data_IF_290810898737
#
_entry.id   IF_290810898737
#
_cell.length_a   1.000
_cell.length_b   1.000
_cell.length_c   1.000
_cell.angle_alpha   90.00
_cell.angle_beta   90.00
_cell.angle_gamma   90.00
#
_symmetry.space_group_name_H-M   'P 1'
#
loop_
_entity.id
_entity.type
_entity.pdbx_description
1 polymer ?
#
# COMPACT_ATOMS: atom_id res chain seq x y z
N UNK A 1 4.68 -4.97 -1.27
CA UNK A 1 5.35 -4.19 -2.33
C UNK A 1 5.19 -2.62 -1.51
N UNK A 2 6.25 -2.21 -2.27
CA UNK A 2 6.57 -0.69 -1.61
C UNK A 2 6.42 0.18 -2.53
N UNK A 3 5.57 1.69 -2.70
CA UNK A 3 5.30 2.65 -3.03
C UNK A 3 6.21 3.50 -2.61
N UNK A 4 7.06 4.59 -3.46
CA UNK A 4 7.01 5.88 -3.59
C UNK A 4 5.84 6.58 -4.10
N UNK A 5 4.65 7.33 -3.86
CA UNK A 5 3.74 8.40 -4.71
C UNK A 5 4.12 9.78 -4.35
N UNK A 6 3.80 10.88 -5.41
CA UNK A 6 3.79 12.29 -5.66
C UNK A 6 2.84 12.54 -5.16
N UNK A 7 1.99 12.31 -3.85
CA UNK A 7 1.01 12.83 -3.44
C UNK A 7 1.04 13.38 -2.13
N UNK A 8 0.04 14.07 -1.25
CA UNK A 8 -0.09 14.13 0.36
C UNK A 8 -1.18 13.04 0.47
N UNK A 9 -1.37 12.68 1.76
CA UNK A 9 -2.03 11.14 2.51
C UNK A 9 -3.37 11.60 2.43
N UNK A 10 -4.29 13.09 2.05
CA UNK A 10 -5.70 13.34 2.08
C UNK A 10 -5.78 12.55 0.94
N UNK A 11 -5.11 13.25 -0.22
CA UNK A 11 -5.26 12.81 -1.81
C UNK A 11 -5.31 11.47 -2.09
N UNK A 12 -4.10 10.70 -0.97
CA UNK A 12 -4.35 9.05 -1.55
C UNK A 12 -5.12 8.30 -0.87
N UNK A 13 -5.98 8.93 0.29
CA UNK A 13 -6.68 8.72 0.69
C UNK A 13 -8.50 8.64 0.44
N UNK A 14 -8.32 9.81 -0.44
CA UNK A 14 -9.38 10.09 -1.49
C UNK A 14 -9.47 8.93 -2.52
N UNK A 15 -8.06 8.61 -3.16
CA UNK A 15 -8.06 7.76 -4.09
C UNK A 15 -8.27 6.36 -4.00
N UNK A 16 -7.34 6.31 -2.95
CA UNK A 16 -8.18 4.78 -2.47
C UNK A 16 -9.73 4.51 -1.84
N UNK A 17 -10.57 5.13 -1.62
CA UNK A 17 -11.65 5.37 -1.14
C UNK A 17 -12.30 5.59 -3.04
N UNK A 18 -12.03 5.80 -3.66
CA UNK A 18 -12.72 5.61 -5.41
C UNK A 18 -12.13 4.56 -6.02
N UNK A 19 -11.18 3.80 -5.32
CA UNK A 19 -10.77 2.28 -6.08
C UNK A 19 -11.29 1.13 -5.25
N UNK A 20 -12.35 2.17 -4.15
CA UNK A 20 -13.70 0.58 -3.45
C UNK A 20 -13.21 0.17 -2.25
N UNK A 21 -11.58 0.84 -2.01
CA UNK A 21 -11.20 0.73 -0.27
C UNK A 21 -12.35 1.20 0.56
N UNK A 22 -12.69 -0.35 1.66
CA UNK A 22 -13.43 -0.01 2.95
C UNK A 22 -12.77 0.72 3.74
N UNK A 23 -12.12 0.64 4.44
CA UNK A 23 -11.53 0.79 5.92
C UNK A 23 -10.40 1.75 5.78
N UNK A 24 -10.63 2.93 4.64
CA UNK A 24 -9.73 4.06 4.66
C UNK A 24 -9.19 4.56 6.16
N UNK A 25 -8.52 4.89 6.48
CA UNK A 25 -8.68 5.45 7.75
C UNK A 25 -7.06 6.25 7.82
N UNK A 26 -7.11 7.38 8.29
CA UNK A 26 -5.92 8.53 8.46
C UNK A 26 -5.45 9.03 9.91
N UNK A 27 -4.73 8.26 10.70
CA UNK A 27 -4.41 8.68 11.89
C UNK A 27 -3.20 8.82 12.12
N UNK A 28 -2.72 10.05 13.20
CA UNK A 28 -1.53 10.60 13.16
C UNK A 28 0.04 10.72 12.07
N UNK A 29 -0.87 11.00 10.66
CA UNK A 29 -0.04 11.26 9.38
C UNK A 29 0.07 9.66 8.94
N UNK A 30 -0.37 8.73 9.03
CA UNK A 30 -0.19 7.15 8.88
C UNK A 30 -1.93 7.05 7.67
N UNK A 31 -2.14 6.36 6.86
CA UNK A 31 -2.89 5.72 6.33
C UNK A 31 -3.05 4.27 6.92
N UNK A 32 -4.56 3.70 7.29
CA UNK A 32 -4.54 2.18 6.99
C UNK A 32 -5.92 2.35 5.70
N UNK A 33 -5.79 1.39 4.99
CA UNK A 33 -6.64 0.98 4.17
C UNK A 33 -6.65 -0.05 3.60
N UNK A 34 -8.12 -0.99 3.48
CA UNK A 34 -8.18 -2.28 3.44
C UNK A 34 -9.22 -2.57 2.42
N UNK A 35 -8.97 -3.57 1.17
CA UNK A 35 -10.29 -3.87 0.28
C UNK A 35 -10.18 -5.67 0.25
N UNK A 36 -11.13 -5.97 0.33
CA UNK A 36 -11.46 -7.51 0.50
C UNK A 36 -11.27 -8.06 -0.89
N UNK A 37 -10.49 -9.25 -1.46
CA UNK A 37 -9.78 -9.78 -2.44
C UNK A 37 -9.67 -11.71 -2.35
N UNK A 38 -10.85 -11.62 -2.87
CA UNK A 38 -10.77 -13.30 -2.73
C UNK A 38 -10.94 -13.87 -1.19
N UNK A 39 -10.26 -14.76 -0.65
CA UNK A 39 -10.39 -15.55 0.28
C UNK A 39 -8.97 -14.39 1.49
N UNK A 40 -9.26 -13.27 0.70
CA UNK A 40 -8.15 -12.58 1.60
C UNK A 40 -8.32 -11.10 1.48
N UNK A 41 -7.58 -9.99 1.63
CA UNK A 41 -7.82 -8.64 1.88
C UNK A 41 -6.27 -8.11 1.26
N UNK A 42 -6.53 -6.92 0.56
CA UNK A 42 -5.33 -5.90 0.23
C UNK A 42 -5.46 -5.04 1.38
N UNK A 43 -4.39 -5.11 2.10
CA UNK A 43 -3.81 -3.81 3.43
C UNK A 43 -3.08 -2.85 2.82
N UNK A 44 -3.08 -1.78 2.96
CA UNK A 44 -2.37 -0.69 2.57
C UNK A 44 -2.08 -0.04 4.08
N UNK A 45 -0.90 0.33 4.33
CA UNK A 45 -0.39 1.02 4.65
C UNK A 45 0.87 2.41 4.87
N UNK A 46 0.52 3.82 4.59
CA UNK A 46 1.25 4.78 4.05
C UNK A 46 1.27 5.86 4.85
N UNK A 47 2.35 6.60 5.19
CA UNK A 47 3.00 8.07 5.21
C UNK A 47 3.61 8.63 4.73
N UNK A 48 3.36 9.91 5.25
CA UNK A 48 4.34 11.14 4.57
C UNK A 48 4.94 10.65 4.62
N UNK A 49 6.10 11.06 3.93
CA UNK A 49 7.91 10.29 4.43
C UNK A 49 8.73 12.44 4.02
N UNK A 50 7.71 13.27 3.11
CA UNK A 50 8.34 14.66 3.00
C UNK A 50 6.83 15.15 2.02
N UNK A 51 7.17 16.71 2.34
CA UNK A 51 6.28 17.44 1.66
C UNK A 51 5.65 16.91 0.49
N UNK A 52 4.19 16.48 -0.05
CA UNK A 52 3.48 15.78 -1.14
C UNK A 52 4.58 14.50 -1.37
N UNK A 53 4.86 13.73 -0.65
CA UNK A 53 5.89 12.47 -0.78
C UNK A 53 5.42 11.46 0.26
N UNK A 54 4.45 10.30 -0.25
CA UNK A 54 3.87 9.68 0.59
C UNK A 54 4.97 8.06 0.54
N UNK A 55 5.09 7.01 1.08
CA UNK A 55 5.48 6.34 1.24
C UNK A 55 4.40 5.00 1.75
N UNK A 56 3.93 3.67 0.53
CA UNK A 56 3.07 2.92 0.70
C UNK A 56 3.34 1.69 1.05
N UNK A 57 3.04 1.13 2.12
CA UNK A 57 3.43 -0.32 1.72
C UNK A 57 2.14 -1.53 1.68
N UNK A 58 2.04 -1.86 0.51
CA UNK A 58 1.27 -2.86 0.09
C UNK A 58 0.93 -4.65 0.33
N UNK A 59 0.07 -5.04 0.74
CA UNK A 59 0.16 -6.50 1.25
C UNK A 59 -1.09 -7.26 1.24
N UNK A 60 -1.05 -8.61 0.90
CA UNK A 60 -2.22 -9.43 0.61
C UNK A 60 -1.99 -9.94 2.04
N UNK A 61 -3.10 -10.11 2.96
CA UNK A 61 -3.59 -11.38 4.27
C UNK A 61 -4.53 -12.27 3.62
N UNK A 62 -4.32 -13.36 3.57
CA UNK A 62 -4.90 -14.51 3.86
C UNK A 62 -5.61 -14.81 5.22
N UNK A 63 -6.71 -14.91 4.90
CA UNK A 63 -7.93 -15.03 5.93
C UNK A 63 -7.80 -16.17 6.65
N UNK A 64 -6.84 -17.52 5.92
CA UNK A 64 -6.56 -18.52 7.04
C UNK A 64 -4.93 -18.17 6.98
N UNK A 65 -4.39 -17.78 7.63
CA UNK A 65 -2.85 -17.86 8.45
C UNK A 65 -1.98 -19.40 8.04
N UNK A 66 -2.00 -20.66 7.16
CA UNK A 66 -1.40 -21.70 7.57
C UNK A 66 -0.06 -22.05 7.28
N UNK A 67 0.77 -21.47 7.91
CA UNK A 67 2.15 -21.42 8.01
C UNK A 67 2.71 -21.63 6.40
N UNK A 68 3.16 -20.76 5.80
CA UNK A 68 3.47 -20.04 4.56
C UNK A 68 3.35 -20.40 3.38
N UNK A 69 2.14 -21.17 3.24
CA UNK A 69 1.52 -21.70 2.09
C UNK A 69 -0.31 -20.98 1.78
N UNK A 70 0.43 -19.97 0.84
CA UNK A 70 -0.78 -19.14 0.09
C UNK A 70 -0.43 -17.62 0.26
N UNK A 71 0.70 -17.02 0.91
CA UNK A 71 0.76 -15.39 0.70
C UNK A 71 1.33 -15.25 -0.62
N UNK A 72 0.57 -14.88 -1.59
CA UNK A 72 0.90 -14.09 -3.04
C UNK A 72 1.75 -12.97 -2.39
N UNK A 73 2.62 -12.79 -2.56
CA UNK A 73 3.15 -11.64 -2.04
C UNK A 73 4.11 -10.52 -3.21
N UNK A 74 3.72 -11.65 -4.53
CA UNK A 74 4.28 -10.91 -5.79
C UNK A 74 3.11 -10.80 -6.97
N UNK A 75 2.28 -10.95 -7.47
CA UNK A 75 1.55 -10.94 -8.27
C UNK A 75 0.01 -9.80 -8.24
N UNK A 76 -0.48 -10.49 -7.06
CA UNK A 76 -1.68 -9.57 -6.08
C UNK A 76 -0.76 -8.50 -5.96
N UNK A 77 -0.08 -8.03 -4.76
CA UNK A 77 0.36 -6.86 -4.54
C UNK A 77 0.40 -5.88 -5.80
N UNK A 78 1.43 -6.50 -6.61
CA UNK A 78 1.89 -5.83 -7.71
C UNK A 78 0.90 -4.93 -8.97
N UNK A 79 -0.47 -6.40 -9.19
CA UNK A 79 -1.41 -5.55 -10.08
C UNK A 79 -1.94 -4.57 -9.09
N UNK A 80 -2.05 -4.21 -7.70
CA UNK A 80 -2.49 -3.13 -6.88
C UNK A 80 -1.54 -1.96 -7.04
N UNK A 81 -0.42 -2.13 -7.05
CA UNK A 81 0.62 -1.35 -6.79
C UNK A 81 0.27 -0.44 -8.53
N UNK A 82 0.30 -1.46 -9.59
CA UNK A 82 0.05 -1.02 -11.14
C UNK A 82 -1.22 0.26 -11.00
N UNK A 83 -2.22 -0.57 -10.79
CA UNK A 83 -3.48 0.06 -10.42
C UNK A 83 -3.64 1.29 -9.92
N UNK A 84 -3.10 1.41 -8.92
CA UNK A 84 -2.78 2.72 -7.70
C UNK A 84 -2.05 3.66 -8.72
N UNK A 85 -0.77 3.38 -8.87
CA UNK A 85 -0.14 4.61 -10.27
C UNK A 85 -0.81 4.71 -11.79
N UNK A 86 -1.40 3.99 -12.13
CA UNK A 86 -2.10 4.14 -12.78
C UNK A 86 -3.70 5.22 -13.07
N UNK A 87 -4.08 4.86 -12.09
CA UNK A 87 -4.86 6.15 -11.48
C UNK A 87 -4.71 7.57 -10.89
N UNK A 88 -3.37 6.92 -10.45
CA UNK A 88 -2.56 8.56 -10.45
C UNK A 88 -2.12 9.63 -11.64
N UNK A 89 -1.36 8.60 -12.32
CA UNK A 89 -1.18 8.81 -13.75
C UNK A 89 -2.51 10.10 -14.32
N UNK A 90 -3.47 9.15 -14.69
CA UNK A 90 -4.58 9.93 -14.78
C UNK A 90 -5.22 11.07 -14.06
N UNK A 91 -4.67 11.27 -13.28
CA UNK A 91 -5.00 12.46 -12.33
C UNK A 91 -3.87 13.50 -12.12
N UNK A 92 -2.41 13.51 -13.08
CA UNK A 92 -1.81 13.99 -13.47
C UNK A 92 -0.46 13.98 -12.16
N UNK A 93 0.00 12.82 -11.44
CA UNK A 93 0.63 12.90 -10.27
C UNK A 93 1.68 11.41 -10.71
N UNK A 94 2.61 11.58 -10.03
CA UNK A 94 3.45 9.82 -10.65
C UNK A 94 3.34 9.18 -9.23
N UNK A 95 4.34 7.84 -9.28
CA UNK A 95 4.07 6.98 -8.07
C UNK A 95 5.39 5.76 -8.78
N UNK A 96 5.80 5.26 -7.94
CA UNK A 96 6.85 3.90 -8.92
C UNK A 96 6.62 3.15 -7.94
N UNK A 97 6.76 2.13 -8.12
CA UNK A 97 7.18 0.65 -7.06
C UNK A 97 8.51 0.43 -6.67
N UNK A 98 9.20 0.73 -5.13
CA UNK A 98 10.39 0.96 -4.81
C UNK A 98 11.15 -0.14 -4.33
N UNK A 99 10.13 -1.55 -4.14
CA UNK A 99 10.38 -2.80 -3.27
C UNK A 99 9.35 -3.74 -3.01
N UNK A 100 9.66 -4.33 -2.11
CA UNK A 100 8.73 -5.41 -1.89
C UNK A 100 8.94 -7.08 -2.26
N UNK A 101 9.94 -7.51 -2.78
CA UNK A 101 10.15 -8.98 -3.16
C UNK A 101 9.98 -9.80 -2.37
N UNK A 102 10.60 -8.89 -1.10
CA UNK A 102 10.65 -10.01 0.63
C UNK A 102 10.09 -9.55 1.22
N UNK A 103 9.69 -10.15 2.47
CA UNK A 103 9.54 -9.58 3.64
C UNK A 103 10.16 -9.11 4.57
N UNK A 104 11.41 -9.48 4.40
CA UNK A 104 12.55 -8.50 5.27
C UNK A 104 13.06 -7.28 5.14
N UNK A 105 13.13 -6.88 3.15
CA UNK A 105 13.05 -5.60 2.87
C UNK A 105 11.77 -4.35 3.17
N UNK A 106 11.16 -5.48 3.41
CA UNK A 106 9.27 -4.62 3.70
C UNK A 106 9.75 -4.08 4.84
N UNK A 107 10.16 -5.33 6.19
CA UNK A 107 10.11 -4.88 7.61
C UNK A 107 10.92 -3.88 7.42
N UNK A 108 12.66 -3.83 6.87
CA UNK A 108 13.54 -2.90 7.35
C UNK A 108 13.34 -1.52 6.29
N UNK A 109 12.33 -1.51 5.49
CA UNK A 109 11.81 -0.11 4.34
C UNK A 109 11.02 0.30 5.57
N UNK A 110 9.89 -0.31 6.27
CA UNK A 110 8.59 0.08 6.66
C UNK A 110 9.57 0.81 8.59
N UNK A 111 10.32 0.35 9.08
CA UNK A 111 10.92 0.37 10.26
C UNK A 111 11.72 2.01 10.01
N UNK A 112 12.25 1.79 8.81
CA UNK A 112 12.95 3.09 8.25
C UNK A 112 12.20 4.63 8.19
N UNK A 113 10.88 3.89 7.62
CA UNK A 113 10.23 4.72 7.13
C UNK A 113 8.97 5.20 8.16
N UNK A 114 9.27 4.90 9.49
CA UNK A 114 8.78 4.65 10.70
C UNK A 114 7.04 4.51 10.59
N UNK A 115 6.71 3.64 9.77
CA UNK A 115 5.54 2.69 9.96
C UNK A 115 5.75 1.07 10.80
N UNK A 116 4.62 1.21 11.86
CA UNK A 116 5.04 -0.07 12.40
C UNK A 116 4.36 -1.00 11.31
N UNK A 117 5.15 -2.46 10.70
CA UNK A 117 4.87 -3.62 10.07
C UNK A 117 4.66 -4.19 11.45
#
# INVERSE_FOLDING_TARGET
>A
MDLELETDIQSLAKLLKEMGFEEVKVNKGVLDAKMKMGWGRIHILAKEIATNKVYADVHWDALIHFIMFGVDYAKRPKKVCEAIIDNMRNKGMNGKIVGGTSWFNRRNKALISGLKI
#
